data_IF_056711778694
#
_entry.id   IF_056711778694
#
_cell.length_a   1.000
_cell.length_b   1.000
_cell.length_c   1.000
_cell.angle_alpha   90.00
_cell.angle_beta   90.00
_cell.angle_gamma   90.00
#
_symmetry.space_group_name_H-M   'P 1'
#
loop_
_entity.id
_entity.type
_entity.pdbx_description
1 polymer ?
#
# COMPACT_ATOMS: atom_id res chain seq x y z
N UNK A 1 11.84 -10.18 -26.62
CA UNK A 1 12.74 -9.39 -27.82
C UNK A 1 14.02 -10.69 -27.48
N UNK A 2 14.03 -11.70 -28.76
CA UNK A 2 15.09 -11.91 -28.50
C UNK A 2 16.82 -11.46 -28.52
N UNK A 3 17.01 -10.40 -28.77
CA UNK A 3 17.97 -9.59 -29.30
C UNK A 3 17.59 -8.12 -28.11
N UNK A 4 18.36 -8.52 -27.13
CA UNK A 4 18.49 -7.45 -26.11
C UNK A 4 19.55 -6.01 -26.28
N UNK A 5 19.48 -4.58 -26.12
CA UNK A 5 20.67 -4.12 -26.03
C UNK A 5 21.63 -4.58 -25.20
N UNK A 6 23.36 -4.19 -25.97
CA UNK A 6 24.30 -5.00 -24.99
C UNK A 6 25.17 -3.83 -24.57
N UNK A 7 24.61 -2.78 -24.88
CA UNK A 7 25.84 -1.28 -24.39
C UNK A 7 25.69 -0.57 -25.14
N UNK A 8 25.61 1.06 -24.26
CA UNK A 8 26.01 1.97 -24.91
C UNK A 8 27.34 2.24 -25.31
N UNK A 9 27.43 3.06 -26.19
CA UNK A 9 28.62 3.78 -26.88
C UNK A 9 28.87 5.13 -27.00
N UNK A 10 29.78 5.98 -27.68
CA UNK A 10 30.22 7.47 -27.85
C UNK A 10 28.85 7.98 -28.84
N UNK A 11 28.31 6.88 -29.79
CA UNK A 11 27.77 7.52 -30.62
C UNK A 11 25.87 7.27 -30.61
N UNK A 12 25.77 6.08 -29.93
CA UNK A 12 24.59 5.48 -29.85
C UNK A 12 24.66 4.26 -29.32
N UNK A 13 23.69 2.86 -29.27
CA UNK A 13 23.53 1.76 -28.72
C UNK A 13 23.63 0.63 -30.02
N UNK A 14 24.67 -0.15 -29.14
CA UNK A 14 24.40 -1.78 -29.98
C UNK A 14 23.64 -2.58 -29.44
N UNK A 15 22.89 -3.61 -30.58
CA UNK A 15 22.07 -4.58 -30.08
C UNK A 15 22.14 -4.97 -31.52
N UNK A 16 22.18 -6.65 -31.38
CA UNK A 16 22.68 -7.54 -32.44
C UNK A 16 23.67 -7.78 -33.08
N UNK A 17 24.40 -7.28 -32.36
CA UNK A 17 26.73 -6.38 -32.89
C UNK A 17 26.08 -5.15 -33.97
N UNK A 18 24.92 -4.80 -34.31
CA UNK A 18 24.74 -3.77 -34.88
C UNK A 18 24.61 -2.06 -34.07
N UNK A 19 25.25 -1.50 -34.23
CA UNK A 19 25.70 -0.25 -34.17
C UNK A 19 24.56 0.77 -34.53
N UNK A 20 23.61 1.18 -33.81
CA UNK A 20 22.50 2.58 -33.60
C UNK A 20 23.14 3.79 -33.77
N UNK A 21 23.42 4.81 -34.68
CA UNK A 21 23.80 6.15 -33.91
C UNK A 21 22.57 6.61 -33.51
N UNK A 22 22.76 7.41 -32.76
CA UNK A 22 21.61 8.58 -31.89
C UNK A 22 22.56 9.96 -31.45
N UNK A 23 21.94 10.98 -31.64
CA UNK A 23 22.24 12.52 -31.07
C UNK A 23 21.77 12.62 -29.56
N UNK A 24 20.53 11.15 -29.21
CA UNK A 24 19.88 11.67 -28.05
C UNK A 24 19.10 10.71 -27.72
N UNK A 25 19.22 10.17 -26.45
CA UNK A 25 18.68 8.48 -25.90
C UNK A 25 17.93 9.28 -24.65
N UNK A 26 16.53 8.26 -25.04
CA UNK A 26 15.17 8.80 -24.03
C UNK A 26 15.23 7.83 -23.31
N UNK A 27 15.81 7.42 -21.51
CA UNK A 27 15.46 6.17 -20.80
C UNK A 27 13.89 6.28 -20.29
N UNK A 28 12.86 6.22 -20.99
CA UNK A 28 11.58 5.73 -20.38
C UNK A 28 11.41 4.47 -19.80
N UNK A 29 12.36 4.04 -18.69
CA UNK A 29 12.50 2.98 -18.36
C UNK A 29 11.12 2.65 -16.96
N UNK A 30 10.80 3.51 -16.46
CA UNK A 30 9.75 3.79 -15.53
C UNK A 30 10.48 3.54 -14.32
N UNK A 31 9.62 3.46 -13.14
CA UNK A 31 10.18 3.74 -11.75
C UNK A 31 10.31 2.47 -10.43
N UNK A 32 10.99 2.05 -9.91
CA UNK A 32 10.74 1.42 -8.75
C UNK A 32 9.47 1.36 -7.63
N UNK A 33 8.32 1.18 -8.69
CA UNK A 33 7.12 1.72 -8.01
C UNK A 33 6.77 1.04 -6.74
N UNK A 34 5.62 2.16 -5.73
CA UNK A 34 5.39 1.81 -4.39
C UNK A 34 6.59 1.69 -3.06
N UNK A 35 7.59 1.16 -3.29
CA UNK A 35 8.99 0.92 -2.16
C UNK A 35 9.69 1.51 -2.52
N UNK A 36 10.37 2.60 -3.76
CA UNK A 36 11.27 2.54 -4.04
C UNK A 36 11.86 3.73 -4.13
N UNK A 37 11.19 4.57 -3.18
CA UNK A 37 10.96 5.89 -2.25
C UNK A 37 11.47 5.84 -1.03
N UNK A 38 10.78 4.67 -0.27
CA UNK A 38 10.81 4.47 1.04
C UNK A 38 12.51 3.80 1.11
N UNK A 39 13.22 3.30 0.07
CA UNK A 39 14.71 2.46 -0.02
C UNK A 39 15.68 3.99 0.16
N UNK A 40 14.90 5.09 -0.40
CA UNK A 40 16.31 6.30 -0.03
C UNK A 40 15.96 6.84 0.76
N UNK A 41 15.65 6.30 1.95
CA UNK A 41 15.02 7.13 3.31
C UNK A 41 15.42 5.81 4.25
N UNK A 42 16.40 6.76 5.20
CA UNK A 42 17.14 5.54 6.76
C UNK A 42 16.02 5.49 7.48
N UNK A 43 14.33 5.04 7.49
CA UNK A 43 13.58 4.61 7.98
C UNK A 43 13.91 3.88 9.28
N UNK A 44 14.16 3.86 10.40
CA UNK A 44 14.33 3.12 11.47
C UNK A 44 13.11 2.98 12.28
N UNK A 45 12.82 2.03 12.67
CA UNK A 45 11.22 1.62 13.94
C UNK A 45 11.82 1.17 15.17
N UNK A 46 11.49 0.22 16.14
CA UNK A 46 11.86 -0.22 17.28
C UNK A 46 13.21 -1.53 16.73
N UNK A 47 13.59 -1.26 17.80
CA UNK A 47 14.59 -2.21 18.37
C UNK A 47 15.66 -2.39 17.19
N UNK A 48 15.90 -0.71 16.64
CA UNK A 48 16.98 -0.85 15.40
C UNK A 48 16.33 -1.30 13.72
N UNK A 49 15.34 -1.99 14.04
CA UNK A 49 15.11 -2.27 12.84
C UNK A 49 14.92 -1.22 11.60
N UNK A 50 15.25 -1.63 10.29
CA UNK A 50 14.66 -0.75 9.49
C UNK A 50 13.17 -1.02 8.39
N UNK A 51 12.92 -0.34 7.76
CA UNK A 51 11.85 -0.23 7.15
C UNK A 51 12.25 -1.04 5.89
N UNK A 52 13.45 -0.71 5.36
CA UNK A 52 14.18 -1.78 4.37
C UNK A 52 14.24 -3.58 4.34
N UNK A 53 14.98 -3.66 5.19
CA UNK A 53 15.25 -5.27 5.99
C UNK A 53 13.99 -6.01 6.13
N UNK A 54 12.85 -4.85 6.70
CA UNK A 54 11.49 -5.73 7.11
C UNK A 54 10.82 -5.84 5.97
N UNK A 55 11.08 -5.55 4.83
CA UNK A 55 10.11 -5.53 3.53
C UNK A 55 10.91 -6.32 2.56
N UNK A 56 12.14 -6.65 3.02
CA UNK A 56 13.20 -7.82 1.64
C UNK A 56 12.33 -8.87 1.00
N UNK A 57 11.39 -9.08 1.60
CA UNK A 57 10.46 -10.39 1.46
C UNK A 57 9.07 -9.77 0.40
N UNK A 58 9.08 -8.34 0.25
CA UNK A 58 8.00 -7.89 -0.15
C UNK A 58 7.05 -6.89 1.15
N UNK A 59 6.63 -5.58 0.89
CA UNK A 59 5.85 -4.52 1.97
C UNK A 59 4.94 -5.41 2.80
N UNK A 60 5.11 -5.13 3.81
CA UNK A 60 4.38 -5.72 4.58
C UNK A 60 3.61 -4.89 5.65
N UNK A 61 2.18 -4.15 5.76
CA UNK A 61 1.90 -3.29 5.94
C UNK A 61 -0.10 -3.48 6.57
N UNK A 62 -0.27 -3.13 7.48
CA UNK A 62 -1.77 -2.57 7.80
C UNK A 62 -2.54 -1.73 7.15
N UNK A 63 -3.75 -2.12 6.18
CA UNK A 63 -4.30 -1.21 5.39
C UNK A 63 -3.79 -0.35 4.39
N UNK A 64 -2.15 -0.70 4.48
CA UNK A 64 -1.27 0.14 3.50
C UNK A 64 -0.84 1.56 4.05
N UNK A 65 -1.92 1.74 4.95
CA UNK A 65 -1.57 2.99 6.05
C UNK A 65 -0.53 2.77 6.94
N UNK A 66 -0.33 1.90 7.83
CA UNK A 66 0.63 1.43 8.92
C UNK A 66 1.40 0.26 8.54
N UNK A 67 2.38 -0.15 9.66
CA UNK A 67 3.94 -0.98 9.53
C UNK A 67 4.04 -1.39 11.10
N UNK A 68 3.60 -2.65 11.53
CA UNK A 68 4.09 -3.03 12.65
C UNK A 68 5.76 -2.88 12.93
N UNK A 69 6.17 -2.18 14.18
CA UNK A 69 7.55 -2.14 14.44
C UNK A 69 7.99 -0.53 14.25
N UNK A 70 6.56 0.21 13.29
CA UNK A 70 7.38 1.61 13.14
C UNK A 70 5.61 2.16 13.51
N UNK A 71 5.61 2.50 14.96
CA UNK A 71 4.73 3.73 15.80
C UNK A 71 4.76 4.55 14.65
N UNK A 72 3.47 5.56 14.88
CA UNK A 72 3.20 6.59 14.59
C UNK A 72 4.10 6.89 12.84
N UNK A 73 4.36 5.85 12.46
CA UNK A 73 4.65 5.85 10.88
C UNK A 73 3.46 5.76 10.12
N UNK A 74 3.10 6.87 9.39
CA UNK A 74 1.54 6.36 8.19
C UNK A 74 1.96 6.80 6.91
N UNK A 75 1.77 6.17 5.75
CA UNK A 75 1.79 5.66 4.66
C UNK A 75 0.26 6.85 4.13
N UNK A 76 0.72 7.48 2.90
CA UNK A 76 -0.47 7.71 2.02
C UNK A 76 -0.10 6.83 0.90
N UNK A 77 -1.65 5.93 0.10
CA UNK A 77 -0.98 5.40 -1.04
C UNK A 77 -0.10 4.23 -1.20
N UNK A 78 0.24 3.66 0.33
CA UNK A 78 1.18 2.45 0.57
C UNK A 78 0.91 1.66 -0.24
N UNK A 79 1.71 0.55 -0.26
CA UNK A 79 1.58 -0.66 -0.82
C UNK A 79 0.49 -1.60 0.18
N UNK A 80 -0.38 -2.48 -0.04
CA UNK A 80 -1.28 -3.03 0.47
C UNK A 80 -2.62 -2.33 0.73
N UNK A 81 -2.72 -0.92 0.21
CA UNK A 81 -3.73 0.01 -0.21
C UNK A 81 -4.31 -0.10 -1.51
N UNK A 82 -5.73 0.27 -2.14
CA UNK A 82 -5.56 0.70 -3.67
C UNK A 82 -4.99 1.59 -4.03
N UNK A 83 -4.27 2.29 -3.91
CA UNK A 83 -3.03 3.11 -4.62
C UNK A 83 -3.39 3.47 -6.06
N UNK A 84 -2.73 3.00 -6.84
CA UNK A 84 -2.82 3.23 -8.39
C UNK A 84 -3.99 2.24 -9.29
N UNK A 85 -4.51 1.24 -8.22
CA UNK A 85 -6.10 0.80 -8.63
C UNK A 85 -7.27 1.75 -8.56
N UNK A 86 -7.17 2.78 -7.75
CA UNK A 86 -8.05 3.60 -7.48
C UNK A 86 -7.62 4.85 -8.24
N UNK A 87 -8.15 6.35 -8.36
CA UNK A 87 -8.10 7.76 -8.72
C UNK A 87 -7.45 8.29 -7.82
N UNK A 88 -5.87 7.92 -7.85
CA UNK A 88 -5.19 8.58 -6.80
C UNK A 88 -5.29 9.85 -5.74
N UNK A 89 -6.07 10.43 -6.56
CA UNK A 89 -6.38 12.03 -5.46
C UNK A 89 -7.31 11.24 -4.56
N UNK A 90 -8.53 10.78 -5.12
CA UNK A 90 -9.43 10.18 -4.23
C UNK A 90 -8.78 9.51 -2.85
N UNK A 91 -7.98 8.43 -3.68
CA UNK A 91 -7.38 7.42 -2.26
C UNK A 91 -6.26 8.16 -1.98
N UNK A 92 -6.03 9.16 -1.82
CA UNK A 92 -4.84 10.38 -1.04
C UNK A 92 -5.91 10.90 -0.07
N UNK A 93 -6.87 11.44 -0.64
CA UNK A 93 -7.80 12.24 0.30
C UNK A 93 -8.30 11.43 1.23
N UNK A 94 -9.18 10.27 0.91
CA UNK A 94 -9.33 9.33 1.84
C UNK A 94 -8.46 8.36 3.53
N UNK A 95 -6.79 8.32 2.39
CA UNK A 95 -5.79 8.42 3.70
C UNK A 95 -5.73 9.17 4.45
N UNK A 96 -5.65 10.84 3.90
CA UNK A 96 -5.27 11.81 4.55
C UNK A 96 -6.13 11.76 5.88
N UNK A 97 -7.85 12.09 5.32
CA UNK A 97 -9.15 12.36 5.96
C UNK A 97 -9.00 11.34 7.16
N UNK A 98 -8.56 10.13 6.82
CA UNK A 98 -8.45 8.74 8.06
C UNK A 98 -7.66 8.81 8.91
N UNK A 99 -6.17 9.33 8.20
CA UNK A 99 -4.97 9.26 9.10
C UNK A 99 -5.16 11.20 10.13
N UNK A 100 -6.11 11.83 9.63
CA UNK A 100 -6.09 13.52 10.38
C UNK A 100 -7.18 12.64 11.78
N UNK A 101 -8.22 12.14 11.49
CA UNK A 101 -9.02 11.67 12.17
C UNK A 101 -8.38 10.68 13.63
N UNK A 102 -7.20 9.94 13.22
CA UNK A 102 -6.88 8.93 13.72
C UNK A 102 -6.17 9.65 14.47
N UNK A 103 -4.96 10.49 14.30
CA UNK A 103 -4.33 11.70 14.87
C UNK A 103 -4.95 12.36 15.71
N UNK A 104 -6.35 12.99 15.53
CA UNK A 104 -7.14 14.13 16.05
C UNK A 104 -7.79 13.23 17.35
N UNK A 105 -7.94 11.35 17.31
CA UNK A 105 -8.56 10.35 18.16
C UNK A 105 -7.54 10.15 19.50
N UNK A 106 -6.15 10.65 18.91
CA UNK A 106 -5.09 9.82 20.05
C UNK A 106 -5.13 11.07 20.64
N UNK A 107 -5.46 12.19 20.19
CA UNK A 107 -4.89 13.67 21.11
C UNK A 107 -5.79 13.64 21.64
N UNK A 108 -7.73 12.73 21.78
CA UNK A 108 -8.50 13.09 22.43
C UNK A 108 -8.48 11.93 23.64
N UNK A 109 -7.97 11.11 23.58
CA UNK A 109 -7.60 9.71 24.60
C UNK A 109 -6.25 9.81 25.45
N UNK A 110 -5.54 11.11 25.14
CA UNK A 110 -3.92 11.16 25.64
C UNK A 110 -3.08 10.02 25.03
N UNK A 111 -3.12 9.52 24.26
CA UNK A 111 -2.33 8.33 23.40
C UNK A 111 -0.94 8.92 22.62
N UNK A 112 0.28 8.49 23.34
CA UNK A 112 1.56 8.74 22.57
C UNK A 112 1.74 7.92 21.57
N UNK A 113 1.55 6.68 21.41
CA UNK A 113 2.49 5.79 20.19
C UNK A 113 0.84 5.40 19.55
N UNK A 114 0.34 4.93 18.14
CA UNK A 114 -0.35 4.18 17.61
C UNK A 114 1.09 3.44 16.94
N UNK A 115 0.09 1.60 16.97
CA UNK A 115 1.01 1.41 15.84
C UNK A 115 0.12 -0.28 15.86
N UNK A 116 0.16 -0.70 14.39
CA UNK A 116 -0.75 -1.43 13.66
C UNK A 116 -0.02 -3.22 14.72
N UNK A 117 -0.66 -4.23 14.80
CA UNK A 117 -0.81 -5.43 15.66
C UNK A 117 0.26 -6.30 14.26
N UNK A 118 1.14 -6.99 15.00
CA UNK A 118 2.02 -8.23 13.65
C UNK A 118 0.59 -8.67 13.37
N UNK A 119 -0.60 -9.09 13.60
CA UNK A 119 -1.64 -9.88 13.45
C UNK A 119 -2.54 -9.73 12.57
N UNK A 120 -2.53 -8.80 12.82
CA UNK A 120 -3.90 -7.85 12.01
C UNK A 120 -3.02 -7.27 10.39
N UNK A 121 -1.74 -7.01 10.99
CA UNK A 121 -0.68 -6.90 9.46
C UNK A 121 -0.62 -8.14 8.47
N UNK A 122 -0.69 -9.31 9.58
CA UNK A 122 -0.27 -10.23 8.31
C UNK A 122 -1.64 -10.87 8.00
N UNK A 123 -2.70 -10.92 8.35
CA UNK A 123 -4.22 -10.65 8.03
C UNK A 123 -4.44 -10.10 6.88
N UNK A 124 -4.06 -8.53 7.05
CA UNK A 124 -4.21 -7.53 5.82
C UNK A 124 -3.42 -8.50 4.87
N UNK A 125 -2.44 -8.69 4.67
CA UNK A 125 -1.44 -9.37 3.67
C UNK A 125 -1.69 -10.58 3.14
N UNK A 126 -2.20 -11.02 3.62
CA UNK A 126 -2.87 -12.90 3.19
C UNK A 126 -3.87 -11.92 2.63
N UNK A 127 -5.11 -11.15 3.41
CA UNK A 127 -6.38 -11.10 2.41
C UNK A 127 -6.25 -10.54 0.95
N UNK A 128 -5.08 -9.53 1.13
CA UNK A 128 -4.09 -8.92 -0.15
C UNK A 128 -3.89 -9.58 -1.66
N UNK A 129 -3.29 -10.82 -0.64
CA UNK A 129 -2.92 -12.15 -1.89
C UNK A 129 -3.82 -12.49 -1.99
N UNK A 130 -4.87 -12.75 -1.69
CA UNK A 130 -5.51 -13.95 -1.62
C UNK A 130 -6.73 -13.01 -2.54
N UNK A 131 -7.08 -11.82 -2.49
CA UNK A 131 -8.05 -11.16 -3.22
C UNK A 131 -7.23 -10.95 -4.65
N UNK A 132 -6.14 -10.99 -4.72
CA UNK A 132 -5.34 -10.97 -6.26
C UNK A 132 -5.12 -11.94 -6.76
N UNK A 133 -5.44 -13.73 -6.30
CA UNK A 133 -5.07 -14.42 -6.82
C UNK A 133 -6.74 -14.46 -7.90
N UNK A 134 -7.38 -13.70 -7.99
CA UNK A 134 -8.89 -13.91 -9.39
C UNK A 134 -8.35 -12.95 -10.23
N UNK A 135 -7.82 -12.35 -10.09
CA UNK A 135 -6.70 -11.00 -11.41
C UNK A 135 -5.86 -11.84 -11.98
N UNK A 136 -6.35 -11.26 -13.64
CA UNK A 136 -5.33 -11.43 -14.33
C UNK A 136 -3.97 -10.27 -14.14
N UNK A 137 -4.43 -9.79 -13.34
CA UNK A 137 -3.20 -8.62 -12.87
C UNK A 137 -1.87 -9.18 -12.03
N UNK A 138 -2.43 -9.98 -11.36
CA UNK A 138 -1.59 -10.73 -10.39
C UNK A 138 -0.31 -11.82 -11.12
N UNK A 139 -1.04 -12.24 -12.48
CA UNK A 139 0.01 -13.24 -13.41
C UNK A 139 0.85 -12.62 -14.61
N UNK A 140 0.61 -11.16 -14.32
CA UNK A 140 1.34 -10.61 -15.40
C UNK A 140 2.51 -10.14 -15.00
N UNK A 141 3.67 -10.00 -15.75
CA UNK A 141 4.96 -9.12 -15.04
C UNK A 141 4.73 -8.21 -14.87
N UNK A 142 4.67 -7.09 -14.34
CA UNK A 142 4.70 -5.72 -14.48
C UNK A 142 5.42 -4.85 -13.51
N UNK A 143 5.33 -3.95 -13.10
CA UNK A 143 5.76 -3.26 -11.97
C UNK A 143 4.68 -3.60 -10.81
N UNK A 144 3.49 -3.44 -11.13
CA UNK A 144 2.43 -3.79 -9.61
C UNK A 144 3.22 -5.61 -8.83
N UNK A 145 3.88 -6.54 -9.48
CA UNK A 145 4.64 -7.40 -8.56
C UNK A 145 5.76 -7.48 -8.85
N UNK A 146 6.19 -5.85 -9.27
CA UNK A 146 7.84 -5.27 -8.63
C UNK A 146 8.76 -6.28 -9.66
N UNK A 147 8.14 -6.77 -10.83
CA UNK A 147 9.34 -7.91 -11.52
C UNK A 147 10.01 -7.13 -12.86
N UNK A 148 9.65 -5.76 -12.92
CA UNK A 148 10.53 -4.67 -13.37
C UNK A 148 11.65 -4.35 -12.97
N UNK A 149 12.16 -4.73 -11.24
CA UNK A 149 13.44 -4.21 -10.77
C UNK A 149 14.05 -5.78 -10.38
N UNK A 150 15.28 -6.39 -11.44
CA UNK A 150 15.83 -7.70 -10.88
C UNK A 150 16.19 -7.28 -9.07
N UNK A 151 15.84 -8.92 -8.94
CA UNK A 151 16.34 -9.17 -7.22
C UNK A 151 15.49 -8.76 -6.15
N UNK A 152 13.79 -8.13 -7.12
CA UNK A 152 12.79 -7.94 -5.82
C UNK A 152 12.07 -9.09 -6.22
N UNK A 153 11.27 -9.07 -4.51
CA UNK A 153 10.49 -10.51 -4.55
C UNK A 153 8.95 -9.75 -5.41
N UNK A 154 8.71 -11.19 -5.98
CA UNK A 154 7.28 -11.04 -6.89
C UNK A 154 6.42 -10.60 -5.66
N UNK A 155 5.65 -9.69 -5.66
CA UNK A 155 4.45 -9.90 -4.94
C UNK A 155 3.39 -9.02 -5.56
N UNK A 156 1.98 -8.92 -5.24
CA UNK A 156 1.17 -8.04 -5.77
C UNK A 156 1.04 -6.77 -4.42
N UNK A 157 1.31 -6.09 -4.97
CA UNK A 157 1.70 -4.67 -3.88
C UNK A 157 0.02 -4.05 -3.66
N UNK A 158 -0.75 -3.42 -4.52
CA UNK A 158 -1.60 -2.58 -4.34
C UNK A 158 -2.97 -3.64 -3.90
N UNK A 159 -4.21 -2.99 -3.41
CA UNK A 159 -5.38 -4.18 -3.00
C UNK A 159 -6.58 -3.81 -4.58
N UNK A 160 -6.63 -4.75 -5.00
CA UNK A 160 -7.69 -4.95 -5.94
C UNK A 160 -9.05 -5.32 -5.63
N UNK A 161 -9.28 -5.07 -4.12
CA UNK A 161 -10.85 -5.45 -3.91
C UNK A 161 -11.88 -4.28 -3.99
N UNK A 162 -11.25 -3.12 -4.50
CA UNK A 162 -12.26 -2.35 -4.80
C UNK A 162 -11.86 -0.74 -3.76
N UNK A 163 -11.91 0.36 -4.49
CA UNK A 163 -12.01 1.32 -3.56
C UNK A 163 -12.72 1.95 -2.51
N UNK A 164 -14.39 1.42 -2.99
CA UNK A 164 -15.53 1.68 -1.91
C UNK A 164 -15.27 0.49 -0.70
N UNK A 165 -14.94 -0.45 -0.68
CA UNK A 165 -14.94 -1.98 0.01
C UNK A 165 -13.59 -1.10 0.99
N UNK A 166 -12.63 -0.83 0.80
CA UNK A 166 -11.54 -0.49 1.39
C UNK A 166 -12.38 0.44 2.21
N UNK A 167 -12.45 1.77 1.50
CA UNK A 167 -12.97 2.67 2.26
C UNK A 167 -13.83 2.31 3.51
N UNK A 168 -14.82 1.27 3.40
CA UNK A 168 -16.02 0.52 4.34
C UNK A 168 -15.24 0.11 5.67
N UNK A 169 -14.15 -0.26 4.89
CA UNK A 169 -13.40 -1.35 6.07
C UNK A 169 -12.58 -0.15 6.99
N UNK A 170 -11.94 0.85 6.17
CA UNK A 170 -11.13 1.94 6.90
C UNK A 170 -12.19 2.95 7.54
N UNK A 171 -13.08 2.73 7.23
CA UNK A 171 -14.52 3.35 8.06
C UNK A 171 -14.83 2.72 9.69
N UNK A 172 -15.15 1.24 9.19
CA UNK A 172 -15.36 0.38 10.78
C UNK A 172 -14.27 -0.09 11.21
N UNK A 173 -12.89 -0.12 10.48
CA UNK A 173 -11.52 -0.35 11.78
C UNK A 173 -11.86 1.26 12.72
N UNK A 174 -11.56 2.29 12.07
CA UNK A 174 -11.94 3.68 12.67
C UNK A 174 -13.48 3.87 13.92
N UNK A 175 -14.42 3.11 13.15
CA UNK A 175 -15.59 3.55 14.03
C UNK A 175 -15.46 2.28 15.29
N UNK A 176 -15.11 0.76 15.01
CA UNK A 176 -14.77 0.30 16.06
C UNK A 176 -13.32 0.36 17.23
N UNK A 177 -12.97 2.01 17.11
CA UNK A 177 -12.16 2.31 17.71
C UNK A 177 -10.10 1.82 17.19
N UNK A 178 -10.34 2.24 16.03
CA UNK A 178 -8.80 1.38 15.68
C UNK A 178 -8.53 0.06 15.57
N UNK A 179 -9.55 -0.87 15.58
CA UNK A 179 -9.11 -2.13 15.93
C UNK A 179 -8.53 -2.40 14.73
N UNK A 180 -7.19 -3.33 15.64
CA UNK A 180 -5.67 -3.89 14.68
C UNK A 180 -4.41 -2.87 15.01
N UNK A 181 -4.97 -1.78 15.46
CA UNK A 181 -4.15 -0.45 16.46
C UNK A 181 -4.02 -0.83 18.11
N UNK A 182 -2.76 -0.44 18.71
CA UNK A 182 -2.56 -0.60 19.78
C UNK A 182 -1.83 1.33 20.32
N UNK A 183 -3.19 1.60 21.08
CA UNK A 183 -2.77 2.68 21.55
C UNK A 183 -1.95 3.00 22.87
N UNK A 184 -0.72 2.90 23.10
CA UNK A 184 -0.15 3.67 24.39
C UNK A 184 -0.22 4.81 25.03
N UNK A 185 -0.48 5.13 26.04
CA UNK A 185 -0.48 6.12 26.87
C UNK A 185 -2.01 6.61 26.99
N UNK A 186 -3.06 5.88 26.47
CA UNK A 186 -4.21 6.76 26.45
C UNK A 186 -4.64 6.09 27.92
N UNK A 187 -5.45 7.59 28.28
CA UNK A 187 -5.95 7.88 29.86
C UNK A 187 -7.65 7.22 29.06
N UNK A 188 -8.15 7.41 28.22
CA UNK A 188 -9.19 6.81 27.79
C UNK A 188 -9.67 6.27 26.60
N UNK A 189 -8.96 4.76 27.13
CA UNK A 189 -8.79 3.82 25.33
C UNK A 189 -10.13 3.13 25.02
N UNK A 190 -11.26 3.47 26.11
CA UNK A 190 -12.65 3.01 25.79
C UNK A 190 -13.45 4.12 25.04
N UNK A 191 -12.44 5.31 25.08
CA UNK A 191 -13.75 6.96 24.05
C UNK A 191 -14.13 6.40 22.55
N UNK A 192 -14.58 6.73 22.32
CA UNK A 192 -15.44 6.61 20.67
C UNK A 192 -14.36 7.36 20.35
N UNK A 193 -14.08 6.83 18.69
CA UNK A 193 -13.67 8.29 18.01
C UNK A 193 -14.20 8.97 17.36
N UNK A 194 -14.14 9.99 16.88
CA UNK A 194 -15.12 11.23 16.22
C UNK A 194 -14.76 11.10 15.32
N UNK A 195 -15.59 11.10 14.28
CA UNK A 195 -15.42 11.69 12.44
C UNK A 195 -15.28 13.10 11.78
N UNK A 196 -14.48 13.67 11.99
CA UNK A 196 -13.64 15.45 11.58
C UNK A 196 -13.68 15.01 9.86
N UNK A 197 -12.71 14.45 9.59
CA UNK A 197 -12.85 14.97 8.06
C UNK A 197 -13.25 13.22 6.88
N UNK A 198 -13.69 12.05 7.81
CA UNK A 198 -13.76 11.32 7.04
C UNK A 198 -15.44 11.29 6.99
N UNK A 199 -16.12 12.07 6.97
CA UNK A 199 -17.50 12.32 6.94
C UNK A 199 -17.99 11.77 5.80
N UNK A 200 -17.60 12.68 4.70
CA UNK A 200 -17.84 12.43 3.03
C UNK A 200 -17.63 10.59 2.60
N UNK A 201 -16.67 9.83 3.00
CA UNK A 201 -16.35 8.94 2.94
C UNK A 201 -17.28 7.68 3.74
N UNK A 202 -18.24 8.04 4.36
CA UNK A 202 -19.23 7.34 4.67
C UNK A 202 -20.82 7.01 3.99
N UNK A 203 -20.10 6.36 3.09
CA UNK A 203 -21.51 6.39 1.54
C UNK A 203 -22.00 5.24 2.00
N UNK A 204 -23.24 4.61 1.28
CA UNK A 204 -23.44 3.50 1.91
C UNK A 204 -23.23 2.72 -0.03
N UNK A 205 -22.57 1.62 0.22
CA UNK A 205 -22.30 0.80 -1.07
C UNK A 205 -23.52 0.29 -1.32
N UNK A 206 -24.33 0.35 -2.56
CA UNK A 206 -24.84 -0.54 -3.98
C UNK A 206 -24.69 -1.43 -4.16
N UNK A 207 -24.57 -2.99 -3.59
CA UNK A 207 -23.96 -4.05 -3.76
C UNK A 207 -24.39 -4.70 -5.03
N UNK A 208 -25.71 -4.31 -5.84
CA UNK A 208 -26.35 -4.51 -7.37
C UNK A 208 -25.24 -3.54 -8.30
N UNK A 209 -24.30 -2.53 -7.85
CA UNK A 209 -23.90 -1.47 -8.83
C UNK A 209 -22.41 -1.94 -8.98
N UNK A 210 -21.60 -2.51 -8.08
CA UNK A 210 -20.21 -2.59 -7.83
C UNK A 210 -19.70 -3.49 -8.49
N UNK A 211 -17.95 -4.11 -9.07
CA UNK A 211 -18.12 -4.80 -9.98
C UNK A 211 -17.76 -6.04 -9.43
N UNK A 212 -17.57 -7.05 -9.99
CA UNK A 212 -17.39 -8.30 -9.68
C UNK A 212 -15.82 -8.67 -8.81
N UNK A 213 -15.35 -7.78 -9.29
CA UNK A 213 -14.16 -8.42 -8.39
C UNK A 213 -14.31 -7.90 -6.99
N UNK A 214 -14.84 -6.89 -6.46
CA UNK A 214 -15.45 -6.31 -4.98
C UNK A 214 -16.33 -7.46 -4.37
N UNK A 215 -17.10 -8.36 -5.54
CA UNK A 215 -17.60 -8.87 -4.98
C UNK A 215 -17.07 -10.40 -4.73
N UNK A 216 -16.57 -10.50 -5.00
CA UNK A 216 -15.08 -12.10 -5.15
C UNK A 216 -14.35 -11.41 -3.79
N UNK A 217 -13.77 -10.36 -3.32
CA UNK A 217 -13.56 -9.69 -2.37
C UNK A 217 -14.11 -10.24 -0.86
N UNK A 218 -15.51 -10.34 -1.36
CA UNK A 218 -16.27 -10.83 -0.14
C UNK A 218 -16.39 -12.44 0.22
N UNK A 219 -15.83 -13.08 -0.49
CA UNK A 219 -16.06 -14.69 -0.38
C UNK A 219 -14.74 -14.99 0.30
N UNK A 220 -13.91 -14.59 0.45
CA UNK A 220 -12.63 -14.09 1.40
C UNK A 220 -13.03 -13.68 2.52
N UNK A 221 -12.98 -14.32 3.28
CA UNK A 221 -12.67 -14.14 4.72
C UNK A 221 -12.27 -12.73 5.46
N UNK A 222 -12.36 -11.35 5.38
CA UNK A 222 -11.72 -10.94 5.80
C UNK A 222 -11.90 -10.91 7.47
N UNK A 223 -10.77 -11.66 8.02
CA UNK A 223 -10.51 -12.25 9.23
C UNK A 223 -9.76 -10.50 9.95
#
# INVERSE_FOLDING_TARGET
>A
SDKPIERFTKKGIVANDIEYEFDSVVCATGFAAMTGSFDKIQITGRDGLTLKEKWRAGPRTYLGLASNGFPNLFMITGPGSPSVLASMIQAIEQHVDWIADCIGHMKDVGASTIEATVRDENDWVDHVNEVSQVSLRSTCSSWYVAANIPGRPRVFMPYIGGFPIYVDKCNSIMMGGYEGFVMAGSDKPTAPPQVRCTERWHVEIDMEVISPAAIAAKQVPIV
#
